data_IF_228567398254
#
_entry.id   IF_228567398254
#
_cell.length_a   1.000
_cell.length_b   1.000
_cell.length_c   1.000
_cell.angle_alpha   90.00
_cell.angle_beta   90.00
_cell.angle_gamma   90.00
#
_symmetry.space_group_name_H-M   'P 1'
#
loop_
_entity.id
_entity.type
_entity.pdbx_description
1 polymer ?
#
# COMPACT_ATOMS: atom_id res chain seq x y z
N UNK A 1 8.42 1.21 4.35
CA UNK A 1 8.06 0.28 4.93
C UNK A 1 9.46 -0.68 5.58
N UNK A 2 10.40 -0.99 5.64
CA UNK A 2 12.19 -1.20 5.63
C UNK A 2 11.48 -1.56 7.51
N UNK A 3 11.26 -0.27 8.28
CA UNK A 3 10.69 -0.57 9.52
C UNK A 3 9.36 -1.14 9.95
N UNK A 4 8.48 -1.45 8.68
CA UNK A 4 7.47 -1.99 9.10
C UNK A 4 7.94 -4.20 9.10
N UNK A 5 8.98 -4.12 8.17
CA UNK A 5 9.19 -5.63 7.42
C UNK A 5 9.37 -6.38 8.61
N UNK A 6 10.03 -6.47 9.55
CA UNK A 6 10.27 -7.29 10.66
C UNK A 6 8.85 -8.00 11.28
N UNK A 7 7.67 -6.71 11.35
CA UNK A 7 6.72 -6.73 12.25
C UNK A 7 5.42 -7.84 11.43
N UNK A 8 6.06 -7.10 9.96
CA UNK A 8 4.68 -7.78 9.15
C UNK A 8 4.95 -9.14 8.88
N UNK A 9 6.33 -9.20 8.89
CA UNK A 9 6.57 -10.79 8.16
C UNK A 9 6.62 -11.72 9.19
N UNK A 10 6.96 -11.33 10.34
CA UNK A 10 6.57 -12.09 11.44
C UNK A 10 5.09 -12.99 11.38
N UNK A 11 4.30 -12.02 11.59
CA UNK A 11 2.43 -11.42 11.41
C UNK A 11 2.16 -12.47 10.20
N UNK A 12 2.54 -11.90 9.10
CA UNK A 12 2.35 -13.01 7.93
C UNK A 12 2.44 -14.72 8.61
N UNK A 13 3.74 -15.13 8.40
CA UNK A 13 3.84 -16.66 8.67
C UNK A 13 3.50 -17.36 9.72
N UNK A 14 3.18 -16.30 11.04
CA UNK A 14 2.02 -17.08 12.12
C UNK A 14 0.45 -17.36 11.49
N UNK A 15 0.09 -16.26 10.59
CA UNK A 15 -1.17 -16.17 10.33
C UNK A 15 -1.08 -17.54 8.86
N UNK A 16 0.20 -17.54 8.62
CA UNK A 16 0.43 -18.73 7.42
C UNK A 16 1.40 -19.76 7.60
N UNK A 17 1.26 -20.49 8.06
CA UNK A 17 2.48 -21.48 8.99
C UNK A 17 2.81 -22.91 8.36
N UNK A 18 1.82 -22.72 7.05
CA UNK A 18 1.33 -24.32 6.07
C UNK A 18 1.99 -23.50 4.57
N UNK A 19 2.71 -22.64 4.89
CA UNK A 19 3.12 -21.56 3.16
C UNK A 19 4.46 -22.45 2.54
N UNK A 20 4.35 -23.06 1.53
CA UNK A 20 5.76 -23.88 1.12
C UNK A 20 6.95 -22.15 0.99
N UNK A 21 8.44 -23.17 1.06
CA UNK A 21 9.45 -21.82 0.75
C UNK A 21 9.16 -21.41 -0.57
N UNK A 22 9.28 -20.22 -0.77
CA UNK A 22 9.21 -19.45 -2.20
C UNK A 22 7.71 -18.88 -2.85
N UNK A 23 6.36 -19.77 -2.28
CA UNK A 23 5.64 -19.59 -2.55
C UNK A 23 5.28 -18.14 -2.59
N UNK A 24 4.59 -17.65 -3.63
CA UNK A 24 4.03 -16.19 -4.02
C UNK A 24 2.69 -15.58 -2.42
N UNK A 25 3.17 -14.34 -2.44
CA UNK A 25 2.50 -13.53 -1.46
C UNK A 25 0.92 -13.57 -1.56
N UNK A 26 0.02 -13.85 -0.59
CA UNK A 26 -1.37 -14.25 -0.56
C UNK A 26 -2.01 -12.84 -0.19
N UNK A 27 -1.21 -12.00 0.17
CA UNK A 27 -1.82 -10.75 0.90
C UNK A 27 -0.61 -9.55 -0.23
N UNK A 28 -1.97 -8.56 -0.39
CA UNK A 28 -1.34 -7.18 -0.87
C UNK A 28 -2.44 -5.73 -0.37
N UNK A 29 -1.57 -4.89 -0.31
CA UNK A 29 -2.03 -3.71 0.49
C UNK A 29 -2.21 -2.65 -0.38
N UNK A 30 -2.85 -1.83 -0.40
CA UNK A 30 -2.55 -0.37 -1.07
C UNK A 30 -2.42 0.98 0.24
N UNK A 31 -1.22 1.80 -0.18
CA UNK A 31 -1.25 2.30 1.33
C UNK A 31 -1.34 3.62 0.92
N UNK A 32 -2.27 4.52 1.41
CA UNK A 32 -1.63 5.96 1.31
C UNK A 32 -0.87 6.85 1.99
N UNK A 33 -0.14 7.95 1.62
CA UNK A 33 1.16 8.20 2.60
C UNK A 33 1.02 9.80 2.50
N UNK A 34 0.91 10.22 3.39
CA UNK A 34 0.41 11.73 3.86
C UNK A 34 1.38 12.62 4.07
N UNK A 35 2.33 13.33 3.19
CA UNK A 35 3.44 13.79 3.19
C UNK A 35 3.25 15.24 3.20
N UNK A 36 4.47 16.21 3.95
CA UNK A 36 4.16 17.39 3.61
C UNK A 36 5.45 17.74 3.21
N UNK A 37 5.52 18.99 2.36
CA UNK A 37 6.64 19.59 2.07
C UNK A 37 7.15 20.48 2.75
N UNK A 38 8.41 21.11 2.85
CA UNK A 38 8.95 22.53 3.70
C UNK A 38 8.70 23.18 2.51
N UNK A 39 9.25 24.47 3.09
CA UNK A 39 10.01 25.36 2.26
C UNK A 39 11.32 25.37 1.15
N UNK A 40 12.12 24.19 1.80
CA UNK A 40 13.30 23.35 0.99
C UNK A 40 12.65 22.34 0.25
N UNK A 41 11.51 22.15 0.10
CA UNK A 41 11.28 20.73 -0.73
C UNK A 41 11.58 19.80 0.00
N UNK A 42 11.91 19.57 0.82
CA UNK A 42 12.05 18.44 2.13
C UNK A 42 10.89 17.66 2.52
N UNK A 43 10.89 16.13 1.98
CA UNK A 43 9.31 15.92 2.28
C UNK A 43 9.38 15.37 3.94
N UNK A 44 8.80 15.50 4.48
CA UNK A 44 8.18 14.84 5.68
C UNK A 44 7.00 14.31 5.63
N UNK A 45 6.98 13.02 6.08
CA UNK A 45 6.15 11.78 6.61
C UNK A 45 5.44 12.25 7.89
N UNK A 46 4.02 12.62 7.53
CA UNK A 46 2.77 12.41 8.59
C UNK A 46 2.50 11.58 9.13
N UNK A 47 1.73 10.28 8.08
CA UNK A 47 0.79 9.09 8.55
C UNK A 47 0.84 8.47 7.32
N UNK A 48 0.47 6.93 7.26
CA UNK A 48 0.45 6.42 6.79
C UNK A 48 -0.89 5.75 7.11
N UNK A 49 -1.84 5.30 6.00
CA UNK A 49 -3.23 5.34 6.10
C UNK A 49 -3.35 3.52 5.45
N UNK A 50 -3.82 2.72 6.16
CA UNK A 50 -3.86 1.58 5.68
C UNK A 50 -5.56 1.46 4.85
N UNK A 51 -6.14 2.15 4.97
CA UNK A 51 -8.28 1.82 4.59
C UNK A 51 -8.26 3.54 3.35
N UNK A 52 -6.96 4.56 2.69
CA UNK A 52 -7.22 5.49 1.86
C UNK A 52 -8.84 5.66 1.52
N UNK A 53 -9.28 6.72 1.32
CA UNK A 53 -10.57 7.20 0.86
C UNK A 53 -10.33 6.86 -1.16
N UNK A 54 -11.56 5.64 -1.11
CA UNK A 54 -11.68 5.58 -2.52
C UNK A 54 -12.75 6.51 -2.96
N UNK A 55 -13.74 7.50 -2.55
CA UNK A 55 -15.02 7.97 -3.04
C UNK A 55 -14.25 8.88 -3.72
N UNK A 56 -14.85 9.14 -5.44
CA UNK A 56 -15.03 9.64 -6.20
C UNK A 56 -15.75 10.97 -6.78
N UNK A 57 -15.74 11.70 -5.72
CA UNK A 57 -16.84 13.13 -5.95
C UNK A 57 -16.38 13.82 -7.10
N UNK A 58 -14.45 13.79 -7.16
CA UNK A 58 -14.36 14.49 -8.58
C UNK A 58 -13.89 14.10 -9.58
N UNK A 59 -13.65 14.42 -10.88
CA UNK A 59 -13.24 14.08 -11.86
C UNK A 59 -11.69 13.34 -11.55
N UNK A 60 -11.08 14.25 -10.89
CA UNK A 60 -9.64 14.00 -10.59
C UNK A 60 -9.27 13.14 -9.73
N UNK A 61 -10.52 12.82 -8.68
CA UNK A 61 -10.51 11.60 -7.75
C UNK A 61 -10.97 10.15 -8.58
N UNK A 62 -11.09 10.14 -9.19
CA UNK A 62 -11.86 9.36 -10.64
C UNK A 62 -10.46 8.66 -11.22
N UNK A 63 -10.23 9.86 -11.90
CA UNK A 63 -8.91 9.78 -12.76
C UNK A 63 -7.71 8.92 -11.96
N UNK A 64 -7.18 9.60 -10.91
CA UNK A 64 -6.19 8.98 -10.07
C UNK A 64 -6.42 7.58 -9.38
N UNK A 65 -7.78 7.52 -8.77
CA UNK A 65 -7.55 6.53 -7.95
C UNK A 65 -8.04 5.11 -8.36
N UNK A 66 -8.78 5.38 -9.63
CA UNK A 66 -8.86 4.40 -10.60
C UNK A 66 -7.70 3.98 -11.21
N UNK A 67 -6.77 4.74 -11.48
CA UNK A 67 -5.02 4.55 -12.29
C UNK A 67 -4.58 3.30 -10.92
N UNK A 68 -4.42 4.08 -9.62
CA UNK A 68 -3.98 3.39 -8.42
C UNK A 68 -4.36 1.36 -8.60
N UNK A 69 -6.13 1.32 -8.22
CA UNK A 69 -6.26 0.56 -8.54
C UNK A 69 -6.67 -0.55 -9.40
N UNK A 70 -6.65 -0.30 -10.62
CA UNK A 70 -6.69 -0.81 -11.81
C UNK A 70 -5.24 -1.17 -12.18
N UNK A 71 -3.77 -0.34 -11.80
CA UNK A 71 -2.65 -0.77 -12.37
C UNK A 71 -2.34 -1.73 -11.28
N UNK A 72 -2.72 -1.64 -9.65
CA UNK A 72 -2.39 -2.32 -8.71
C UNK A 72 -3.24 -3.86 -9.15
N UNK A 73 -4.20 -4.15 -9.57
CA UNK A 73 -4.92 -5.50 -9.17
C UNK A 73 -4.15 -6.03 -10.92
N UNK A 74 -3.68 -5.04 -11.79
CA UNK A 74 -2.85 -5.72 -13.27
C UNK A 74 -1.60 -6.27 -12.80
N UNK A 75 -0.91 -5.57 -11.73
CA UNK A 75 0.18 -5.94 -11.18
C UNK A 75 0.15 -7.44 -10.37
N UNK A 76 -0.93 -7.40 -9.99
CA UNK A 76 -1.04 -8.81 -9.47
C UNK A 76 -0.97 -10.30 -10.24
N UNK A 77 -1.31 -9.53 -11.04
CA UNK A 77 -1.37 -10.37 -12.66
C UNK A 77 -2.59 -11.59 -12.00
N UNK A 78 -3.81 -11.49 -11.98
CA UNK A 78 -4.35 -12.88 -11.23
C UNK A 78 -5.58 -13.11 -12.59
#
# INVERSE_FOLDING_TARGET
>A
MIVAEPHVLHAYRMCRPGQPPGSESVCFEVLGFDILLDRKLKPWLLEINRAPSFGTDQKIDYDVKRGVLLNALKLLNI
#
